data_IF_969909831562
#
_entry.id   IF_969909831562
#
_cell.length_a   1.000
_cell.length_b   1.000
_cell.length_c   1.000
_cell.angle_alpha   90.00
_cell.angle_beta   90.00
_cell.angle_gamma   90.00
#
_symmetry.space_group_name_H-M   'P 1'
#
loop_
_entity.id
_entity.type
_entity.pdbx_description
1 polymer ?
#
# COMPACT_ATOMS: atom_id res chain seq x y z
N UNK A 1 0.36 -29.57 -16.66
CA UNK A 1 -0.57 -28.43 -16.19
C UNK A 1 -0.58 -27.21 -17.03
N UNK A 2 -1.08 -26.94 -18.19
CA UNK A 2 -0.92 -25.88 -18.62
C UNK A 2 -1.18 -24.27 -17.42
N UNK A 3 -0.62 -23.56 -17.96
CA UNK A 3 -0.56 -21.85 -16.88
C UNK A 3 -1.25 -21.51 -18.18
N UNK A 4 -2.76 -21.34 -17.75
CA UNK A 4 -4.04 -20.82 -18.36
C UNK A 4 -3.98 -19.11 -17.84
N UNK A 5 -3.48 -18.05 -18.92
CA UNK A 5 -4.08 -16.83 -18.07
C UNK A 5 -5.69 -16.32 -18.47
N UNK A 6 -5.94 -16.42 -16.84
CA UNK A 6 -7.65 -16.33 -16.70
C UNK A 6 -7.94 -14.55 -16.29
N UNK A 7 -8.52 -14.29 -17.51
CA UNK A 7 -9.20 -12.69 -16.77
C UNK A 7 -10.34 -13.15 -15.60
N UNK A 8 -10.19 -12.10 -14.62
CA UNK A 8 -11.14 -11.60 -13.97
C UNK A 8 -11.67 -10.78 -13.38
N UNK A 9 -12.94 -10.45 -14.76
CA UNK A 9 -13.87 -9.11 -14.83
C UNK A 9 -13.90 -8.19 -13.18
N UNK A 10 -14.80 -9.29 -12.36
CA UNK A 10 -15.07 -8.45 -11.02
C UNK A 10 -13.91 -7.65 -10.58
N UNK A 11 -12.25 -8.85 -10.78
CA UNK A 11 -11.37 -7.46 -9.77
C UNK A 11 -11.07 -6.37 -10.90
N UNK A 12 -11.27 -7.01 -12.01
CA UNK A 12 -10.40 -6.28 -13.42
C UNK A 12 -8.97 -6.39 -13.34
N UNK A 13 -8.34 -7.36 -13.44
CA UNK A 13 -6.94 -7.91 -13.69
C UNK A 13 -7.02 -9.04 -14.17
N UNK A 14 -5.60 -9.60 -14.42
CA UNK A 14 -5.83 -11.25 -15.40
C UNK A 14 -5.07 -11.73 -14.13
N UNK A 15 -5.00 -13.32 -14.24
CA UNK A 15 -4.38 -13.73 -13.13
C UNK A 15 -3.33 -15.39 -14.07
N UNK A 16 -2.33 -15.32 -13.69
CA UNK A 16 -1.79 -16.69 -14.14
C UNK A 16 -1.75 -17.55 -12.87
N UNK A 17 -1.36 -18.82 -12.56
CA UNK A 17 -1.05 -19.37 -11.46
C UNK A 17 -0.81 -20.47 -12.12
N UNK A 18 0.98 -21.13 -11.47
CA UNK A 18 2.01 -21.70 -12.06
C UNK A 18 2.69 -22.16 -10.47
N UNK A 19 2.55 -23.68 -10.38
CA UNK A 19 2.54 -24.23 -8.71
C UNK A 19 2.38 -23.50 -7.94
N UNK A 20 3.56 -23.12 -6.88
CA UNK A 20 2.74 -21.89 -5.97
C UNK A 20 3.01 -20.54 -6.27
N UNK A 21 3.16 -20.42 -7.33
CA UNK A 21 3.36 -18.91 -7.77
C UNK A 21 2.13 -18.39 -8.48
N UNK A 22 1.78 -17.62 -7.61
CA UNK A 22 0.38 -16.53 -8.05
C UNK A 22 1.21 -14.94 -8.74
N UNK A 23 0.85 -14.93 -10.27
CA UNK A 23 0.60 -13.50 -10.78
C UNK A 23 -0.45 -13.33 -11.13
N UNK A 24 -0.58 -11.60 -10.49
CA UNK A 24 -1.39 -10.72 -11.01
C UNK A 24 -1.18 -9.66 -11.73
N UNK A 25 -1.80 -10.06 -12.92
CA UNK A 25 -1.43 -8.76 -13.95
C UNK A 25 -2.92 -7.47 -14.26
N UNK A 26 -2.18 -6.43 -13.83
CA UNK A 26 -3.03 -5.18 -14.10
C UNK A 26 -2.50 -4.24 -15.39
N UNK A 27 -4.11 -3.63 -16.01
CA UNK A 27 -3.69 -3.68 -17.29
C UNK A 27 -3.89 -2.48 -17.61
N UNK A 28 -3.16 -1.14 -18.34
CA UNK A 28 -3.96 -0.07 -18.66
C UNK A 28 -4.99 0.46 -19.00
N UNK A 29 -6.51 1.44 -18.76
CA UNK A 29 -7.37 1.09 -19.23
C UNK A 29 -8.80 -0.21 -19.21
N UNK A 30 -8.06 -1.18 -18.35
CA UNK A 30 -8.89 -2.24 -18.09
C UNK A 30 -9.09 -2.09 -16.29
N UNK A 31 -7.88 -2.26 -15.66
CA UNK A 31 -7.86 -2.21 -14.04
C UNK A 31 -8.03 -1.29 -13.90
N UNK A 32 -9.05 -1.45 -12.31
CA UNK A 32 -9.81 0.09 -12.19
C UNK A 32 -9.28 -0.24 -10.31
N UNK A 33 -7.59 0.40 -10.68
CA UNK A 33 -6.96 0.59 -9.44
C UNK A 33 -6.86 1.80 -9.31
N UNK A 34 -6.42 2.51 -8.08
CA UNK A 34 -6.57 4.07 -7.76
C UNK A 34 -5.66 4.98 -8.30
N UNK A 35 -4.66 4.52 -8.39
CA UNK A 35 -3.80 5.26 -9.11
C UNK A 35 -3.57 4.17 -11.07
N UNK A 36 -3.87 4.81 -11.89
CA UNK A 36 -4.19 3.84 -12.83
C UNK A 36 -3.05 3.19 -13.49
N UNK A 37 -2.56 1.98 -13.91
CA UNK A 37 -1.66 1.51 -14.42
C UNK A 37 -0.42 2.54 -15.61
N UNK A 38 -1.14 2.62 -15.95
CA UNK A 38 -0.60 3.74 -16.99
C UNK A 38 0.20 5.40 -16.42
N UNK A 39 -0.45 5.58 -15.02
CA UNK A 39 0.09 6.50 -14.45
C UNK A 39 1.84 5.66 -13.63
N UNK A 40 0.73 4.54 -12.64
CA UNK A 40 2.55 4.39 -12.30
C UNK A 40 3.64 4.27 -13.01
N UNK A 41 3.33 3.54 -14.67
CA UNK A 41 4.41 2.64 -15.51
C UNK A 41 5.23 4.25 -15.55
N UNK A 42 4.91 5.84 -15.65
CA UNK A 42 5.58 6.94 -15.83
C UNK A 42 6.59 7.26 -14.31
N UNK A 43 6.49 6.40 -13.25
CA UNK A 43 7.09 7.10 -11.83
C UNK A 43 7.70 5.71 -11.63
N UNK A 44 8.19 5.33 -12.12
CA UNK A 44 8.95 3.63 -11.81
C UNK A 44 9.96 4.03 -10.89
N UNK A 45 10.56 3.38 -9.37
CA UNK A 45 11.94 3.50 -9.35
C UNK A 45 12.41 1.99 -9.55
N UNK A 46 14.05 1.91 -9.91
CA UNK A 46 14.71 1.00 -10.42
C UNK A 46 15.26 0.30 -8.88
N UNK A 47 14.85 -0.82 -8.26
CA UNK A 47 15.55 -1.41 -6.94
C UNK A 47 15.86 -2.95 -7.00
N UNK A 48 17.23 -3.20 -7.32
CA UNK A 48 18.00 -4.15 -7.20
C UNK A 48 17.54 -5.08 -9.15
N UNK A 49 17.28 -4.06 -9.90
CA UNK A 49 17.15 -4.26 -11.05
C UNK A 49 15.75 -4.57 -11.25
N UNK A 50 14.99 -4.59 -10.47
CA UNK A 50 13.20 -4.57 -10.70
C UNK A 50 12.49 -2.88 -10.61
N UNK A 51 12.03 -3.09 -11.69
CA UNK A 51 11.02 -1.67 -11.78
C UNK A 51 9.74 -1.98 -10.81
N UNK A 52 10.30 -1.03 -10.00
CA UNK A 52 8.48 -1.11 -9.08
C UNK A 52 7.90 0.43 -8.92
N UNK A 53 6.95 0.12 -8.28
CA UNK A 53 5.80 1.72 -8.15
C UNK A 53 6.77 2.39 -6.83
N UNK A 54 7.13 3.60 -7.12
CA UNK A 54 7.98 4.67 -6.01
C UNK A 54 6.90 4.33 -4.69
N UNK A 55 7.29 4.35 -3.50
CA UNK A 55 7.22 4.50 -2.38
C UNK A 55 5.80 4.90 -1.89
N UNK A 56 5.81 6.11 -2.32
CA UNK A 56 3.93 7.10 -1.94
C UNK A 56 3.18 6.55 -2.30
N UNK A 57 3.53 5.67 -4.15
CA UNK A 57 2.48 5.43 -5.39
C UNK A 57 2.26 3.65 -3.96
N UNK A 58 3.26 3.12 -4.03
CA UNK A 58 2.66 1.85 -3.28
C UNK A 58 1.86 1.93 -1.85
N UNK A 59 2.70 2.69 -1.27
CA UNK A 59 1.68 3.28 -0.13
C UNK A 59 0.08 3.65 -0.38
N UNK A 60 -0.21 4.59 -1.22
CA UNK A 60 -1.67 4.53 -1.46
C UNK A 60 -2.41 3.54 -1.86
N UNK A 61 -1.63 2.75 -3.18
CA UNK A 61 -2.26 1.11 -3.37
C UNK A 61 -2.55 0.33 -1.95
N UNK A 62 -1.65 -0.05 -1.13
CA UNK A 62 -1.87 -0.41 0.00
C UNK A 62 -2.89 -0.27 0.80
N UNK A 63 -3.13 1.18 1.18
CA UNK A 63 -4.65 1.79 1.55
C UNK A 63 -5.45 1.27 0.96
N UNK A 64 -5.74 1.41 -0.51
CA UNK A 64 -6.35 0.83 -1.06
C UNK A 64 -7.28 -0.11 -0.74
N UNK A 65 -6.11 -1.53 -0.85
CA UNK A 65 -6.32 -3.22 -0.63
C UNK A 65 -6.75 -3.19 1.32
N UNK A 66 -6.18 -2.42 1.66
CA UNK A 66 -6.52 -2.33 3.16
C UNK A 66 -8.61 -2.01 3.31
N UNK A 67 -8.66 -0.85 2.87
CA UNK A 67 -10.01 -0.11 2.70
C UNK A 67 -11.23 -1.58 2.35
N UNK A 68 -10.07 -1.85 0.80
CA UNK A 68 -11.67 -2.83 0.62
C UNK A 68 -11.63 -3.84 1.36
N UNK A 69 -10.83 -4.64 2.31
CA UNK A 69 -10.45 -6.01 3.09
C UNK A 69 -10.62 -5.72 4.54
N UNK A 70 -11.10 -4.04 5.15
CA UNK A 70 -10.66 -3.57 6.79
C UNK A 70 -11.07 -4.67 8.04
N UNK A 71 -12.00 -5.51 7.43
CA UNK A 71 -12.53 -6.24 8.61
C UNK A 71 -11.91 -7.80 8.53
N UNK A 72 -10.67 -8.13 7.83
CA UNK A 72 -10.52 -9.16 7.50
C UNK A 72 -9.10 -9.22 8.46
N UNK A 73 -8.50 -10.73 8.06
CA UNK A 73 -6.96 -11.00 8.28
C UNK A 73 -5.87 -10.39 7.06
N UNK A 74 -6.81 -10.26 6.12
CA UNK A 74 -5.70 -9.96 4.90
C UNK A 74 -6.08 -8.20 4.78
N UNK A 75 -6.56 -8.02 5.90
CA UNK A 75 -6.53 -6.04 5.39
C UNK A 75 -6.13 -6.09 6.94
N UNK A 76 -5.55 -6.81 7.99
CA UNK A 76 -4.54 -6.73 8.91
C UNK A 76 -3.03 -7.10 8.26
N UNK A 77 -3.04 -7.74 7.52
CA UNK A 77 -1.68 -8.13 6.91
C UNK A 77 -1.30 -6.39 5.70
N UNK A 78 -2.46 -6.24 5.14
CA UNK A 78 -2.35 -4.81 4.67
C UNK A 78 -2.06 -3.62 5.66
N UNK A 79 -2.29 -3.32 6.72
CA UNK A 79 -1.82 -2.50 7.65
C UNK A 79 -0.93 -2.51 8.20
N UNK A 80 -0.33 -3.95 8.57
CA UNK A 80 0.82 -4.30 8.98
C UNK A 80 2.27 -3.94 7.74
N UNK A 81 2.19 -4.13 6.42
CA UNK A 81 2.68 -3.63 5.28
C UNK A 81 2.51 -1.74 4.98
N UNK A 82 1.63 -1.73 5.17
CA UNK A 82 1.34 0.05 5.42
C UNK A 82 2.51 0.66 6.55
N UNK A 83 3.04 0.05 7.63
CA UNK A 83 3.41 0.43 8.64
C UNK A 83 5.30 0.05 8.64
N UNK A 84 5.13 -1.13 7.98
CA UNK A 84 6.69 -1.33 7.14
C UNK A 84 7.19 -0.18 6.17
N UNK A 85 6.11 0.08 5.29
CA UNK A 85 6.43 1.27 4.37
C UNK A 85 6.87 2.44 5.36
N UNK A 86 6.28 2.70 6.07
CA UNK A 86 6.58 4.23 7.35
C UNK A 86 7.34 3.68 8.00
N UNK A 87 8.00 2.96 7.95
CA UNK A 87 9.41 2.18 9.16
C UNK A 87 10.57 2.37 8.44
N UNK A 88 10.29 2.51 7.28
CA UNK A 88 11.28 2.61 6.10
C UNK A 88 11.96 3.68 5.64
N UNK A 89 11.22 4.88 6.74
CA UNK A 89 11.50 6.86 6.27
C UNK A 89 11.72 6.86 5.21
N UNK A 90 11.35 6.27 4.44
CA UNK A 90 11.50 6.58 2.65
C UNK A 90 10.54 7.51 2.07
N UNK A 91 9.64 7.91 2.68
CA UNK A 91 8.12 8.69 2.67
C UNK A 91 8.55 10.38 2.28
N UNK A 92 8.40 10.67 0.65
CA UNK A 92 8.17 11.99 0.73
C UNK A 92 6.46 12.22 1.37
N UNK A 93 6.67 12.75 2.22
CA UNK A 93 5.06 13.50 2.60
C UNK A 93 4.11 14.22 1.29
N UNK A 94 5.32 15.15 0.94
CA UNK A 94 4.85 16.26 0.26
C UNK A 94 4.70 15.60 -0.96
N UNK A 95 5.25 14.96 -1.41
CA UNK A 95 4.67 14.07 -2.50
C UNK A 95 3.40 13.01 -2.21
N UNK A 96 3.62 12.13 -1.60
CA UNK A 96 1.95 11.78 -1.17
C UNK A 96 0.89 12.40 -1.24
N UNK A 97 1.02 13.39 -0.19
CA UNK A 97 -0.32 14.68 -0.38
C UNK A 97 -0.50 15.09 -1.76
N UNK A 98 0.80 15.30 -2.72
CA UNK A 98 0.21 15.59 -3.92
C UNK A 98 -0.57 14.51 -4.82
N UNK A 99 -0.25 13.50 -4.22
CA UNK A 99 -0.96 12.57 -4.96
C UNK A 99 -2.17 11.82 -5.01
N UNK A 100 -2.60 12.31 -3.54
CA UNK A 100 -3.57 11.81 -2.95
C UNK A 100 -4.86 13.30 -3.21
N UNK A 101 -4.18 14.19 -4.30
CA UNK A 101 -4.93 15.52 -4.00
C UNK A 101 -4.82 15.25 -6.00
N UNK A 102 -4.27 14.70 -6.43
CA UNK A 102 -4.58 14.66 -8.12
C UNK A 102 -5.50 13.06 -8.20
N UNK A 103 -5.78 12.17 -7.39
CA UNK A 103 -6.81 11.45 -7.34
C UNK A 103 -7.96 11.60 -6.71
N UNK A 104 -8.15 12.54 -5.85
CA UNK A 104 -9.22 12.76 -5.10
C UNK A 104 -9.39 12.06 -3.80
N UNK A 105 -8.45 11.66 -3.28
CA UNK A 105 -8.00 10.24 -2.37
C UNK A 105 -7.95 11.09 -1.20
N UNK A 106 -9.08 12.29 -0.53
CA UNK A 106 -8.51 12.98 0.69
C UNK A 106 -8.99 11.87 1.66
N UNK A 107 -9.62 11.41 1.95
CA UNK A 107 -10.37 10.33 2.98
C UNK A 107 -9.01 9.04 3.14
N UNK A 108 -8.11 9.10 2.35
CA UNK A 108 -6.60 8.39 2.15
C UNK A 108 -5.48 8.41 3.32
N UNK A 109 -5.51 9.91 3.92
CA UNK A 109 -4.84 10.74 4.97
C UNK A 109 -5.40 10.46 5.77
N UNK A 110 -6.28 10.82 6.21
CA UNK A 110 -7.58 10.70 7.68
C UNK A 110 -7.69 8.73 7.84
N UNK A 111 -7.58 8.03 6.47
CA UNK A 111 -7.08 6.46 6.88
C UNK A 111 -6.26 6.21 7.50
N UNK A 112 -4.82 6.69 6.86
CA UNK A 112 -3.24 6.19 7.10
C UNK A 112 -2.91 6.78 8.94
N UNK A 113 -3.72 8.05 8.54
CA UNK A 113 -3.29 8.61 10.55
C UNK A 113 -4.81 7.81 11.24
N UNK A 114 -5.38 7.30 11.37
CA UNK A 114 -5.86 5.82 11.61
C UNK A 114 -5.33 5.04 12.35
N UNK A 115 -4.88 4.22 11.14
CA UNK A 115 -3.83 3.21 11.00
C UNK A 115 -2.76 3.23 12.11
N UNK A 116 -1.86 4.27 11.94
CA UNK A 116 -0.58 4.70 12.71
C UNK A 116 -0.75 5.01 14.36
N UNK A 117 -2.21 5.61 14.67
CA UNK A 117 -2.17 6.05 16.11
C UNK A 117 -3.26 4.50 16.55
N UNK A 118 -4.06 4.07 16.09
CA UNK A 118 -5.03 2.62 16.65
C UNK A 118 -4.03 1.47 16.28
N UNK A 119 -2.63 1.98 15.95
CA UNK A 119 -1.96 0.33 16.16
C UNK A 119 -1.66 -0.25 17.41
N UNK A 120 -1.75 -1.64 17.21
CA UNK A 120 -1.00 -2.32 18.68
C UNK A 120 -0.71 -3.70 18.02
N UNK A 121 -1.87 -4.29 17.06
CA UNK A 121 -1.45 -5.54 16.38
C UNK A 121 -0.58 -5.76 15.73
N UNK A 122 -0.33 -4.50 14.66
CA UNK A 122 0.49 -4.56 13.75
C UNK A 122 2.02 -4.30 14.57
N UNK A 123 2.35 -3.39 15.27
CA UNK A 123 3.26 -3.66 16.27
C UNK A 123 3.73 -5.30 16.64
N UNK A 124 2.64 -5.77 17.17
CA UNK A 124 3.11 -6.91 17.73
C UNK A 124 3.74 -7.79 16.66
N UNK A 125 2.55 -7.67 15.37
CA UNK A 125 3.11 -8.54 14.01
C UNK A 125 4.65 -8.44 13.74
N UNK A 126 5.06 -7.12 13.67
CA UNK A 126 6.35 -6.61 13.28
C UNK A 126 7.87 -7.25 14.69
N UNK A 127 7.17 -7.57 15.56
CA UNK A 127 7.87 -7.90 17.20
C UNK A 127 8.21 -6.47 17.56
N UNK A 128 7.80 -5.37 17.54
CA UNK A 128 8.30 -4.24 17.80
C UNK A 128 7.33 -4.11 19.04
N UNK A 129 8.16 -4.65 20.51
CA UNK A 129 7.73 -4.38 21.73
C UNK A 129 8.16 -3.22 22.69
N UNK A 130 9.05 -2.57 22.36
CA UNK A 130 9.77 -1.14 23.41
C UNK A 130 8.55 -0.50 22.93
N UNK A 131 8.17 -0.06 23.81
CA UNK A 131 6.85 1.32 24.23
C UNK A 131 7.46 2.62 23.87
N UNK A 132 8.78 3.39 23.96
CA UNK A 132 9.75 4.22 23.39
C UNK A 132 9.52 4.56 22.29
N UNK A 133 9.87 3.20 21.64
CA UNK A 133 9.68 3.45 20.55
C UNK A 133 8.86 3.44 19.65
N UNK A 134 7.97 2.90 19.99
CA UNK A 134 6.39 3.19 19.37
C UNK A 134 5.67 4.62 19.57
N UNK A 135 5.83 4.88 21.48
CA UNK A 135 5.36 6.34 21.48
C UNK A 135 6.25 7.11 20.40
N UNK A 136 8.11 7.17 20.07
CA UNK A 136 8.05 8.06 19.27
C UNK A 136 8.02 8.08 17.52
N UNK A 137 7.65 6.69 17.65
CA UNK A 137 7.23 6.75 15.63
C UNK A 137 5.82 7.42 15.35
N UNK A 138 4.55 7.04 16.37
CA UNK A 138 3.28 7.62 16.41
C UNK A 138 3.70 9.03 16.59
N UNK A 139 4.39 9.77 17.50
CA UNK A 139 4.67 11.23 17.80
C UNK A 139 5.42 11.99 16.16
N UNK A 140 6.54 11.23 15.71
CA UNK A 140 6.55 11.66 14.50
C UNK A 140 5.57 11.65 13.48
N UNK A 141 5.08 10.99 12.98
CA UNK A 141 3.98 10.60 12.24
C UNK A 141 2.92 11.58 12.78
N UNK A 142 2.52 11.87 14.00
CA UNK A 142 1.56 12.76 13.97
C UNK A 142 2.11 14.57 13.46
N UNK A 143 3.47 14.69 13.63
CA UNK A 143 3.83 16.08 12.95
C UNK A 143 3.69 16.00 11.65
N UNK A 144 4.20 15.07 11.14
CA UNK A 144 4.49 14.90 9.49
C UNK A 144 2.98 14.63 8.57
N UNK A 145 2.25 14.18 9.26
CA UNK A 145 0.21 14.37 8.97
C UNK A 145 0.15 15.14 9.00
N UNK A 146 0.32 16.32 9.83
CA UNK A 146 -0.50 17.71 9.90
C UNK A 146 -1.63 17.04 10.82
N UNK A 147 -1.67 16.99 11.81
CA UNK A 147 -2.80 16.51 12.80
C UNK A 147 -3.52 17.98 13.20
#
# INVERSE_FOLDING_TARGET
>A
MENVLKKNERLKKYEIKFQEISVDIYLPYFSKIVIPPEDLMKTLAVIHGFKTPKIEELLILKQQAEIERKNSIKGLKDRVDIMCLLLSENIDFKRYSDLLDKYHLTAFKNRLKKIVLSAKDEFYYLHIKNQREIKKFKEKYRKQLKF
#
